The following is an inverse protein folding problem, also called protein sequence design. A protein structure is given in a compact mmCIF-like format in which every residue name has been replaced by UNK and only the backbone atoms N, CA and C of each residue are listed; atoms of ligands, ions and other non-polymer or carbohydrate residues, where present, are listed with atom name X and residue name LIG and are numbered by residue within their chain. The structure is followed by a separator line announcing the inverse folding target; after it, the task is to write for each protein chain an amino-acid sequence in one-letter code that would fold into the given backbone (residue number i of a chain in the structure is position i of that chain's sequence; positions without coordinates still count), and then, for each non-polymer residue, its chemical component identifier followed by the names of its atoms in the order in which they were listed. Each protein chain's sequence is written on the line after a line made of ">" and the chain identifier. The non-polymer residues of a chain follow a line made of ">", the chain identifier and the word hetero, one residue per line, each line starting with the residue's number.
data_IF_563867631365
#
_entry.id   IF_563867631365
#
_cell.length_a   1.000
_cell.length_b   1.000
_cell.length_c   1.000
_cell.angle_alpha   90.00
_cell.angle_beta   90.00
_cell.angle_gamma   90.00
#
_symmetry.space_group_name_H-M   'P 1'
#
loop_
_entity.id
_entity.type
_entity.pdbx_description
1 polymer ?
#
# COMPACT_ATOMS: atom_id res chain seq x y z
N UNK A 1 -6.58 -24.44 -3.63
CA UNK A 1 -6.37 -24.25 -3.63
C UNK A 1 -6.11 -24.24 -3.53
N UNK A 2 -5.94 -23.86 -3.21
CA UNK A 2 -5.90 -23.54 -2.94
C UNK A 2 -5.79 -22.73 -3.27
N UNK A 3 -5.37 -22.79 -2.71
CA UNK A 3 -4.88 -22.28 -2.84
C UNK A 3 -4.87 -21.82 -2.66
N UNK A 4 -4.57 -21.45 -2.26
CA UNK A 4 -4.59 -20.76 -2.44
C UNK A 4 -3.79 -20.40 -2.31
N UNK A 5 -3.62 -20.90 -1.69
CA UNK A 5 -3.23 -20.34 -2.12
C UNK A 5 -2.69 -19.34 -1.44
N UNK A 6 -2.47 -19.48 -2.02
CA UNK A 6 -2.22 -18.70 -1.38
C UNK A 6 -1.73 -17.80 -1.55
N UNK A 7 -1.37 -17.71 -1.64
CA UNK A 7 -1.13 -16.62 -1.64
C UNK A 7 -0.59 -16.01 -0.79
N UNK A 8 0.20 -16.03 -0.69
CA UNK A 8 0.82 -15.30 -0.12
C UNK A 8 0.12 -14.49 1.02
N UNK A 9 0.15 -15.30 1.87
CA UNK A 9 -0.61 -14.81 2.53
C UNK A 9 -0.76 -13.34 3.07
N UNK A 10 0.55 -13.03 3.41
CA UNK A 10 0.57 -11.67 3.27
C UNK A 10 -0.23 -10.41 2.37
N UNK A 11 -0.09 -11.47 1.49
CA UNK A 11 -0.86 -10.50 0.22
C UNK A 11 -2.59 -11.13 0.29
N UNK A 12 -3.06 -11.02 2.22
CA UNK A 12 -4.38 -11.64 2.27
C UNK A 12 -5.51 -10.65 1.34
N UNK A 13 -6.37 -11.06 0.56
CA UNK A 13 -7.24 -10.26 -0.10
C UNK A 13 -8.11 -9.77 1.08
N UNK A 14 -8.05 -9.72 2.55
CA UNK A 14 -8.90 -9.01 3.01
C UNK A 14 -8.19 -7.72 3.78
N UNK A 15 -6.58 -7.87 3.31
CA UNK A 15 -6.36 -6.74 3.55
C UNK A 15 -6.96 -5.05 2.92
N UNK A 16 -7.31 -4.47 3.79
CA UNK A 16 -7.90 -2.92 3.59
C UNK A 16 -6.88 -1.83 3.41
N UNK A 17 -5.58 -2.29 3.80
CA UNK A 17 -4.52 -1.50 3.05
C UNK A 17 -3.91 -1.67 2.13
N UNK A 18 -3.67 -0.66 1.60
CA UNK A 18 -2.91 -1.17 -0.15
C UNK A 18 -1.94 0.18 -0.50
N UNK A 19 -0.70 -0.38 -0.50
CA UNK A 19 0.82 0.66 -1.31
C UNK A 19 1.35 0.22 -2.93
N UNK A 20 0.73 1.60 -2.91
CA UNK A 20 1.29 1.28 -4.84
C UNK A 20 2.38 2.28 -4.86
N UNK A 21 3.89 1.48 -5.25
CA UNK A 21 4.95 1.64 -5.86
C UNK A 21 5.84 1.69 -6.52
N UNK A 22 7.00 1.84 -6.90
CA UNK A 22 7.53 2.13 -8.25
C UNK A 22 9.02 0.85 -7.65
N UNK A 23 9.15 0.56 -8.53
CA UNK A 23 10.61 -0.62 -8.83
C UNK A 23 11.98 0.41 -8.22
N UNK A 24 11.89 1.48 -8.27
CA UNK A 24 13.35 2.43 -8.47
C UNK A 24 13.02 3.40 -7.68
N UNK A 25 12.04 3.53 -7.19
CA UNK A 25 11.34 4.46 -6.58
C UNK A 25 11.98 5.29 -5.07
N UNK A 26 12.83 6.20 -4.98
CA UNK A 26 13.62 6.39 -3.82
C UNK A 26 12.85 6.90 -2.33
N UNK A 27 11.56 7.33 -3.05
CA UNK A 27 10.71 7.98 -1.70
C UNK A 27 9.80 6.89 -1.27
N UNK A 28 9.45 5.97 -1.89
CA UNK A 28 8.81 4.41 -1.56
C UNK A 28 9.73 3.87 -0.56
N UNK A 29 11.20 3.63 -1.32
CA UNK A 29 12.08 3.01 -0.38
C UNK A 29 12.51 3.60 1.02
N UNK A 30 12.22 4.75 1.02
CA UNK A 30 12.01 5.32 2.43
C UNK A 30 11.12 4.91 3.34
N UNK A 31 9.94 4.51 2.85
CA UNK A 31 8.65 4.37 3.43
C UNK A 31 8.58 2.77 3.80
N UNK A 32 9.61 1.89 3.27
CA UNK A 32 10.05 0.10 3.37
C UNK A 32 9.66 0.47 5.01
N UNK A 33 10.92 1.01 5.36
CA UNK A 33 10.89 0.39 6.95
C UNK A 33 9.65 1.19 7.87
N UNK A 34 9.33 2.07 7.58
CA UNK A 34 8.46 2.31 8.15
C UNK A 34 6.82 1.56 8.15
N UNK A 35 6.69 0.78 6.84
CA UNK A 35 5.48 0.15 6.36
C UNK A 35 5.93 -0.88 7.36
N UNK A 36 6.94 -1.46 7.37
CA UNK A 36 7.61 -2.87 8.08
C UNK A 36 7.35 -2.60 9.72
N UNK A 37 7.28 -1.71 10.12
CA UNK A 37 6.73 -1.25 11.64
C UNK A 37 5.55 -1.21 11.82
N UNK A 38 5.18 -0.48 10.98
CA UNK A 38 3.35 -0.69 11.22
C UNK A 38 2.81 -1.84 11.34
N UNK A 39 3.12 -2.74 10.14
CA UNK A 39 2.80 -4.33 10.39
C UNK A 39 3.09 -4.95 11.48
N UNK A 40 4.03 -4.65 11.98
CA UNK A 40 4.43 -5.34 13.12
C UNK A 40 3.91 -4.67 14.43
N UNK A 41 3.75 -3.36 14.47
CA UNK A 41 2.77 -3.04 15.47
C UNK A 41 1.79 -3.06 15.69
N UNK A 42 0.98 -2.85 14.36
CA UNK A 42 -0.47 -3.03 14.27
C UNK A 42 -1.12 -4.57 14.07
N UNK A 43 -0.47 -5.13 14.08
CA UNK A 43 -0.37 -6.70 13.52
C UNK A 43 -1.52 -6.76 12.03
N UNK A 44 -0.95 -5.74 11.23
CA UNK A 44 -1.35 -5.91 9.81
C UNK A 44 -1.26 -6.12 8.70
N UNK A 45 -1.13 -6.49 7.31
CA UNK A 45 -0.55 -6.71 6.20
C UNK A 45 -0.95 -5.29 5.51
N UNK A 46 0.01 -4.98 4.94
CA UNK A 46 -0.13 -4.06 3.73
C UNK A 46 0.35 -4.83 2.17
N UNK A 47 -0.90 -4.47 1.50
CA UNK A 47 -0.52 -4.76 0.16
C UNK A 47 0.18 -4.14 -0.53
N UNK A 48 1.40 -4.71 -1.19
CA UNK A 48 1.71 -3.70 -1.66
C UNK A 48 1.83 -4.20 -3.61
N UNK A 49 1.67 -2.99 -4.01
CA UNK A 49 1.90 -3.25 -6.15
C UNK A 49 2.67 -2.33 -6.48
N UNK A 50 3.78 -3.06 -6.91
CA UNK A 50 5.07 -2.70 -7.72
C UNK A 50 3.45 -1.85 -9.22
N UNK A 51 3.86 -0.64 -9.46
CA UNK A 51 3.17 0.44 -10.59
C UNK A 51 3.87 0.33 -11.75
N UNK A 52 5.21 0.69 -11.78
CA UNK A 52 6.14 1.33 -12.97
C UNK A 52 5.90 0.25 -13.62
N UNK A 53 6.15 -1.14 -13.32
CA UNK A 53 6.65 -2.47 -14.33
C UNK A 53 5.51 -3.01 -14.90
N UNK A 54 4.16 -3.32 -13.94
CA UNK A 54 3.41 -3.90 -14.14
C UNK A 54 1.91 -2.62 -14.05
N UNK A 55 1.49 -3.18 -15.58
CA UNK A 55 0.24 -2.39 -15.97
C UNK A 55 -0.76 -2.71 -15.33
N UNK A 56 -1.12 -3.97 -14.82
CA UNK A 56 -2.42 -4.81 -14.75
C UNK A 56 -2.33 -3.52 -12.88
N UNK A 57 -1.13 -2.99 -12.03
CA UNK A 57 -0.98 -3.10 -10.84
C UNK A 57 -1.33 -1.49 -11.10
N UNK A 58 -1.01 -0.52 -12.32
CA UNK A 58 -1.34 0.95 -12.37
C UNK A 58 -2.79 0.92 -12.73
N UNK A 59 -2.92 0.21 -13.61
CA UNK A 59 -4.73 0.51 -13.97
C UNK A 59 -5.42 0.07 -12.43
N UNK A 60 -4.94 -0.72 -11.29
CA UNK A 60 -5.45 -0.99 -10.23
C UNK A 60 -5.32 0.33 -9.27
N UNK A 61 -3.99 1.02 -9.07
CA UNK A 61 -3.76 2.41 -8.57
C UNK A 61 -4.63 3.15 -8.84
N UNK A 62 -5.20 3.28 -10.63
CA UNK A 62 -5.65 4.36 -11.09
C UNK A 62 -7.37 4.45 -9.90
N UNK A 63 -8.34 2.79 -10.16
CA UNK A 63 -9.11 3.24 -9.61
C UNK A 63 -9.06 3.64 -8.29
N UNK A 64 -8.22 3.40 -7.42
CA UNK A 64 -8.68 3.85 -5.99
C UNK A 64 -7.86 5.51 -6.03
N UNK A 65 -6.67 5.98 -7.07
CA UNK A 65 -6.34 7.10 -6.76
C UNK A 65 -7.37 7.80 -7.23
N UNK A 66 -7.74 7.95 -8.69
CA UNK A 66 -8.35 8.62 -9.39
C UNK A 66 -8.33 10.27 -9.66
N UNK A 67 -6.98 10.65 -9.35
CA UNK A 67 -6.33 11.57 -9.82
C UNK A 67 -6.09 12.46 -8.21
N UNK A 68 -5.94 11.65 -7.53
CA UNK A 68 -5.90 12.30 -6.08
C UNK A 68 -4.13 12.67 -5.77
N UNK A 69 -3.43 12.02 -6.73
CA UNK A 69 -2.12 11.96 -6.20
C UNK A 69 -1.50 11.91 -7.42
N UNK A 70 -1.64 10.91 -8.14
CA UNK A 70 -0.95 10.88 -9.78
C UNK A 70 0.61 10.53 -9.14
N UNK A 71 0.72 9.72 -8.67
CA UNK A 71 2.79 9.64 -8.04
C UNK A 71 2.03 8.57 -7.41
N UNK A 72 3.60 8.13 -6.72
CA UNK A 72 3.80 6.89 -5.88
C UNK A 72 4.94 7.32 -5.09
N UNK A 73 4.88 6.97 -3.65
CA UNK A 73 4.53 5.82 -3.11
C UNK A 73 3.02 6.53 -2.56
N UNK A 74 1.93 6.01 -3.09
CA UNK A 74 0.16 6.33 -2.66
C UNK A 74 -0.08 5.03 -1.97
N UNK A 75 -0.79 5.50 -0.59
CA UNK A 75 -0.77 4.38 0.23
C UNK A 75 -2.88 4.97 0.58
N UNK A 76 -3.47 3.83 0.49
CA UNK A 76 -4.80 3.82 0.36
C UNK A 76 -5.93 3.04 1.34
N UNK A 77 -6.40 3.22 1.84
CA UNK A 77 -7.16 2.32 2.82
C UNK A 77 -8.57 2.29 2.65
N UNK A 78 -8.91 0.84 2.19
CA UNK A 78 -10.01 0.81 1.63
C UNK A 78 -11.17 1.02 2.45
N UNK A 79 -10.79 0.79 3.79
CA UNK A 79 -12.41 0.41 4.20
C UNK A 79 -12.63 2.15 4.70
N UNK A 80 -11.73 3.18 4.78
CA UNK A 80 -11.95 4.68 5.35
C UNK A 80 -12.09 5.31 4.08
N UNK A 81 -11.39 5.14 3.29
CA UNK A 81 -11.30 5.96 1.78
C UNK A 81 -10.00 6.48 2.32
N UNK A 82 -9.40 6.75 3.11
CA UNK A 82 -8.11 7.74 3.66
C UNK A 82 -7.12 7.50 2.93
N UNK A 83 -6.32 8.62 2.41
CA UNK A 83 -5.00 7.94 1.44
C UNK A 83 -3.63 9.06 2.20
N UNK A 84 -2.59 8.55 1.42
CA UNK A 84 -1.85 9.28 1.51
C UNK A 84 -0.73 9.54 0.71
N UNK A 85 -0.56 10.48 0.01
CA UNK A 85 0.68 10.60 -1.65
C UNK A 85 1.55 11.23 -0.99
N UNK A 86 2.59 10.31 -1.57
CA UNK A 86 4.44 10.53 -1.13
C UNK A 86 4.43 10.23 0.62
N UNK A 87 5.62 10.57 0.67
CA UNK A 87 6.34 10.31 2.04
C UNK A 87 5.10 10.94 3.23
N UNK A 88 5.59 9.71 4.75
CA UNK A 88 4.89 10.27 5.47
C UNK A 88 5.85 10.01 6.88
N UNK A 89 5.58 11.12 7.78
CA UNK A 89 6.27 10.44 9.09
C UNK A 89 5.07 8.92 9.39
N UNK A 90 5.64 8.74 10.39
CA UNK A 90 5.61 7.09 11.34
C UNK A 90 3.74 7.31 11.50
N UNK A 91 3.67 8.43 11.99
CA UNK A 91 2.66 9.03 13.00
C UNK A 91 1.38 9.03 12.10
N UNK A 92 1.67 9.75 10.74
CA UNK A 92 0.57 9.92 9.63
C UNK A 92 0.16 8.37 9.23
N UNK A 93 1.29 7.69 9.12
CA UNK A 93 1.03 6.42 8.67
C UNK A 93 0.56 5.46 9.25
N UNK A 94 0.39 5.66 10.29
CA UNK A 94 -0.27 4.75 11.74
C UNK A 94 -1.90 5.43 11.18
N UNK A 95 -1.88 6.47 11.71
CA UNK A 95 -3.23 7.45 11.64
C UNK A 95 -4.08 7.26 10.19
N UNK A 96 -3.11 6.79 8.91
CA UNK A 96 -3.84 6.65 7.63
C UNK A 96 -4.64 4.75 8.30
N UNK A 97 -4.06 3.76 8.74
CA UNK A 97 -3.98 2.74 8.92
C UNK A 97 -5.45 2.72 9.99
N UNK A 98 -5.77 3.42 10.72
CA UNK A 98 -6.67 3.10 11.54
C UNK A 98 -8.03 4.07 11.44
N UNK A 99 -9.05 3.27 12.11
CA UNK A 99 -10.07 4.41 11.60
C UNK A 99 -10.32 5.38 12.68
#
# INVERSE_FOLDING_TARGET
>A
MDETEQQPAAASPESKLLEFYGYACPHCKKMEPLVAELEKELGVAVQKYEVWKDEQNARLMETYDAGLCMGVPFFYNTANKKFICGEADYGALKSWAQD
#
